data_IF_592544267304
#
_entry.id   IF_592544267304
#
_cell.length_a   1.000
_cell.length_b   1.000
_cell.length_c   1.000
_cell.angle_alpha   90.00
_cell.angle_beta   90.00
_cell.angle_gamma   90.00
#
_symmetry.space_group_name_H-M   'P 1'
#
loop_
_entity.id
_entity.type
_entity.pdbx_description
1 polymer ?
#
# COMPACT_ATOMS: atom_id res chain seq x y z
N UNK A 1 -7.74 -3.01 6.61
CA UNK A 1 -6.79 -3.12 6.37
C UNK A 1 -5.92 -4.06 7.42
N UNK A 2 -6.12 -4.29 8.90
CA UNK A 2 -5.81 -4.90 10.14
C UNK A 2 -5.54 -6.67 9.40
N UNK A 3 -6.45 -6.93 8.70
CA UNK A 3 -6.24 -8.34 8.23
C UNK A 3 -5.42 -9.07 7.22
N UNK A 4 -4.84 -7.80 6.69
CA UNK A 4 -3.41 -7.76 5.78
C UNK A 4 -2.40 -8.43 6.74
N UNK A 5 -1.80 -9.88 6.69
CA UNK A 5 -1.06 -10.62 6.98
C UNK A 5 0.40 -10.66 6.36
N UNK A 6 1.98 -10.55 7.07
CA UNK A 6 2.86 -10.63 6.65
C UNK A 6 2.94 -11.69 5.28
N UNK A 7 2.33 -12.88 5.79
CA UNK A 7 2.23 -13.89 4.55
C UNK A 7 1.41 -13.39 3.54
N UNK A 8 0.33 -13.03 3.85
CA UNK A 8 -0.57 -12.37 2.39
C UNK A 8 0.62 -11.35 1.31
N UNK A 9 1.37 -10.75 2.13
CA UNK A 9 1.99 -9.76 1.11
C UNK A 9 3.36 -10.77 0.45
N UNK A 10 3.84 -11.79 1.28
CA UNK A 10 4.68 -12.29 0.49
C UNK A 10 4.51 -12.77 -0.33
N UNK A 11 3.01 -13.55 -0.30
CA UNK A 11 2.79 -14.26 -1.58
C UNK A 11 2.07 -13.31 -2.80
N UNK A 12 1.31 -12.23 -2.34
CA UNK A 12 1.63 -11.23 -3.35
C UNK A 12 2.30 -10.35 -3.99
N UNK A 13 3.71 -10.46 -3.38
CA UNK A 13 4.97 -9.56 -3.92
C UNK A 13 5.70 -10.57 -4.85
N UNK A 14 5.07 -12.08 -4.59
CA UNK A 14 6.23 -12.92 -4.96
C UNK A 14 7.67 -13.11 -4.64
N UNK A 15 7.20 -12.36 -3.23
CA UNK A 15 8.75 -12.33 -1.90
C UNK A 15 9.45 -13.76 -1.35
N UNK A 16 10.52 -13.19 -0.52
CA UNK A 16 10.72 -14.89 0.17
C UNK A 16 10.64 -14.34 1.20
N UNK A 17 10.41 -15.73 2.51
CA UNK A 17 10.45 -15.26 3.92
C UNK A 17 11.33 -14.76 4.54
N UNK A 18 12.26 -13.90 4.05
CA UNK A 18 13.84 -13.46 4.51
C UNK A 18 13.79 -11.96 4.09
N UNK A 19 12.46 -11.51 3.66
CA UNK A 19 11.72 -10.17 3.09
C UNK A 19 10.60 -9.88 4.04
N UNK A 20 10.31 -10.55 4.86
CA UNK A 20 8.97 -10.55 5.83
C UNK A 20 9.13 -9.61 6.76
N UNK A 21 10.39 -8.77 6.87
CA UNK A 21 10.53 -7.88 7.59
C UNK A 21 10.68 -6.79 7.43
N UNK A 22 10.91 -6.39 5.54
CA UNK A 22 10.94 -5.46 4.83
C UNK A 22 9.69 -5.52 4.53
N UNK A 23 8.85 -6.48 4.27
CA UNK A 23 7.35 -5.70 3.85
C UNK A 23 6.70 -5.62 5.03
N UNK A 24 7.02 -5.98 6.29
CA UNK A 24 6.08 -5.25 7.19
C UNK A 24 6.43 -3.04 7.45
N UNK A 25 7.69 -3.34 7.05
CA UNK A 25 8.39 -2.02 6.73
C UNK A 25 7.57 -1.04 5.48
N UNK A 26 7.25 -1.88 4.49
CA UNK A 26 6.49 -1.16 3.67
C UNK A 26 5.18 -1.11 3.79
N UNK A 27 4.83 -2.19 4.73
CA UNK A 27 3.06 -2.09 5.30
C UNK A 27 3.06 -0.97 5.96
N UNK A 28 3.42 -0.61 7.06
CA UNK A 28 4.00 0.61 8.01
C UNK A 28 3.78 1.83 7.21
N UNK A 29 4.84 2.33 6.39
CA UNK A 29 4.70 3.16 5.46
C UNK A 29 3.68 3.18 4.27
N UNK A 30 2.91 2.33 4.12
CA UNK A 30 1.73 2.72 2.90
C UNK A 30 0.63 2.77 3.60
N UNK A 31 0.33 2.62 5.17
CA UNK A 31 -0.75 2.45 5.90
C UNK A 31 -0.63 4.25 5.98
N UNK A 32 0.89 4.69 6.94
CA UNK A 32 0.89 6.26 6.37
C UNK A 32 0.55 6.83 5.41
N UNK A 33 1.03 6.51 4.53
CA UNK A 33 0.97 7.56 2.96
C UNK A 33 -0.85 7.44 2.84
N UNK A 34 -1.46 6.48 2.51
CA UNK A 34 -3.07 6.43 2.42
C UNK A 34 -3.42 7.26 4.05
N UNK A 35 -3.30 7.30 4.80
CA UNK A 35 -3.84 8.32 5.80
C UNK A 35 -3.71 9.75 5.92
N UNK A 36 -2.24 9.98 5.21
CA UNK A 36 -2.07 11.32 5.24
C UNK A 36 -2.42 11.84 3.88
N UNK A 37 -2.62 10.99 2.87
CA UNK A 37 -3.32 11.01 1.80
C UNK A 37 -4.67 11.45 1.47
N UNK A 38 -6.06 10.74 2.58
CA UNK A 38 -6.86 10.40 2.50
C UNK A 38 -7.25 11.47 3.45
N UNK A 39 -6.56 11.86 4.58
CA UNK A 39 -7.09 12.49 5.64
C UNK A 39 -7.92 11.34 7.11
N UNK A 40 -8.59 9.88 6.13
CA UNK A 40 -8.64 9.20 7.42
C UNK A 40 -8.20 8.92 8.55
N UNK A 41 -8.87 8.19 9.96
CA UNK A 41 -8.31 7.49 10.64
C UNK A 41 -8.35 6.52 10.81
N UNK A 42 -7.23 5.40 11.79
CA UNK A 42 -7.09 4.29 11.51
C UNK A 42 -8.10 3.63 11.44
N UNK A 43 -9.33 3.63 12.41
CA UNK A 43 -11.05 3.19 12.15
C UNK A 43 -11.17 3.18 11.06
N UNK A 44 -11.35 3.98 10.25
CA UNK A 44 -11.76 4.41 9.06
C UNK A 44 -11.33 3.84 8.19
N UNK A 45 -9.90 3.84 8.04
CA UNK A 45 -9.14 2.98 6.93
C UNK A 45 -9.46 1.22 6.79
N UNK A 46 -9.49 1.03 8.18
CA UNK A 46 -9.72 -0.41 8.53
C UNK A 46 -11.19 -1.09 7.78
N UNK A 47 -12.03 -0.33 7.81
CA UNK A 47 -13.47 -0.77 7.55
C UNK A 47 -13.61 -0.59 6.05
N UNK A 48 -12.67 -0.53 5.16
CA UNK A 48 -12.27 0.25 4.09
C UNK A 48 -12.09 -0.83 2.65
N UNK A 49 -12.38 -2.07 2.20
CA UNK A 49 -12.30 -2.77 1.33
C UNK A 49 -11.04 -2.40 0.35
N UNK A 50 -11.61 -0.97 -0.79
CA UNK A 50 -11.05 -0.72 -1.59
C UNK A 50 -9.72 0.01 -1.61
N UNK A 51 -9.40 0.54 0.11
CA UNK A 51 -8.03 1.18 1.00
C UNK A 51 -7.08 -0.09 0.84
N UNK A 52 -7.65 -1.63 0.98
CA UNK A 52 -6.93 -2.56 1.61
C UNK A 52 -5.99 -3.21 -0.38
N UNK A 53 -7.07 -2.56 -1.37
CA UNK A 53 -6.45 -3.06 -2.34
C UNK A 53 -4.70 -1.33 -2.66
N UNK A 54 -5.81 -0.49 -2.82
CA UNK A 54 -4.09 0.50 -2.46
C UNK A 54 -2.92 0.34 -1.70
N UNK A 55 -3.52 -0.16 -0.45
CA UNK A 55 -2.47 -1.14 0.53
C UNK A 55 -1.21 -2.11 -0.66
N UNK A 56 -1.96 -3.14 -1.26
CA UNK A 56 -1.60 -3.63 -1.33
C UNK A 56 -0.33 -3.20 -2.82
N UNK A 57 -1.10 -2.39 -3.39
CA UNK A 57 -0.33 -1.52 -4.95
C UNK A 57 1.02 -0.76 -4.32
N UNK A 58 0.68 -0.16 -3.21
CA UNK A 58 2.01 0.51 -2.54
C UNK A 58 3.07 -0.36 -2.14
N UNK A 59 2.66 -1.47 -1.53
CA UNK A 59 3.65 -2.26 -0.86
C UNK A 59 4.50 -3.18 -2.08
N UNK A 60 3.66 -3.26 -2.94
CA UNK A 60 3.93 -4.27 -4.21
C UNK A 60 5.33 -3.10 -5.19
N UNK A 61 4.73 -1.99 -5.05
CA UNK A 61 5.41 -0.65 -5.72
C UNK A 61 6.89 -0.58 -5.29
N UNK A 62 6.93 -0.39 -3.73
CA UNK A 62 7.79 -0.27 -2.73
C UNK A 62 8.96 -1.43 -2.94
N UNK A 63 8.17 -2.63 -3.18
CA UNK A 63 8.78 -4.03 -3.11
C UNK A 63 9.81 -4.44 -4.24
N UNK A 64 9.07 -3.95 -5.39
CA UNK A 64 9.78 -3.98 -6.55
C UNK A 64 10.95 -2.82 -7.23
N UNK A 65 10.52 -1.99 -6.38
CA UNK A 65 11.46 -0.75 -6.64
C UNK A 65 13.06 -1.12 -6.30
N UNK A 66 13.25 -2.18 -5.62
CA UNK A 66 14.48 -3.03 -5.42
C UNK A 66 15.14 -2.92 -6.46
N UNK A 67 14.69 -3.74 -7.75
CA UNK A 67 14.93 -4.14 -8.69
C UNK A 67 15.96 -2.98 -9.61
N UNK A 68 17.14 -2.87 -10.00
CA UNK A 68 17.81 -2.42 -11.01
C UNK A 68 17.22 -1.89 -11.82
N UNK A 69 15.85 -2.11 -12.55
CA UNK A 69 15.27 -2.25 -13.88
C UNK A 69 13.95 -1.65 -13.39
N UNK A 70 14.20 -0.83 -12.73
CA UNK A 70 12.61 0.15 -11.94
C UNK A 70 12.30 1.08 -13.13
N UNK A 71 12.08 0.97 -14.13
CA UNK A 71 11.80 2.47 -15.14
C UNK A 71 10.01 2.55 -14.42
N UNK A 72 11.08 4.10 -13.72
CA UNK A 72 10.11 4.71 -13.17
C UNK A 72 8.92 5.81 -13.40
N UNK A 73 8.29 5.22 -13.83
CA UNK A 73 6.48 5.65 -13.97
C UNK A 73 5.86 4.74 -13.79
N UNK A 74 5.58 4.13 -12.52
CA UNK A 74 3.93 3.42 -12.58
C UNK A 74 3.53 4.53 -11.58
N UNK A 75 2.45 5.37 -11.50
CA UNK A 75 1.47 6.33 -10.98
C UNK A 75 -0.05 5.40 -11.12
N UNK A 76 0.04 4.32 -10.66
CA UNK A 76 -1.39 3.60 -10.61
C UNK A 76 -2.60 4.33 -10.35
N UNK A 77 -3.09 4.29 -12.12
CA UNK A 77 -4.35 5.13 -11.93
C UNK A 77 -5.32 4.33 -11.35
N UNK A 78 -5.48 3.90 -10.98
CA UNK A 78 -6.18 2.73 -9.66
C UNK A 78 -5.71 3.09 -8.49
N UNK A 79 -4.60 3.39 -8.30
CA UNK A 79 -4.13 3.90 -6.51
C UNK A 79 -4.57 5.32 -6.39
N UNK A 80 -4.48 6.11 -7.62
CA UNK A 80 -5.28 7.47 -7.53
C UNK A 80 -6.74 7.61 -7.17
N UNK A 81 -7.02 6.98 -8.21
CA UNK A 81 -8.68 6.78 -7.82
C UNK A 81 -8.91 6.49 -6.63
N UNK A 82 -8.59 5.33 -6.27
CA UNK A 82 -9.01 4.32 -4.79
C UNK A 82 -8.77 5.55 -3.70
N UNK A 83 -7.50 6.45 -3.86
CA UNK A 83 -7.21 7.50 -2.83
C UNK A 83 -8.03 8.77 -2.97
N UNK A 84 -8.51 9.37 -3.99
CA UNK A 84 -8.87 10.36 -4.36
C UNK A 84 -10.91 10.17 -4.01
N UNK A 85 -11.19 8.61 -4.14
CA UNK A 85 -13.07 8.78 -3.38
C UNK A 85 -12.62 8.64 -2.20
N UNK A 86 -11.68 8.62 -1.68
CA UNK A 86 -11.75 9.08 0.16
C UNK A 86 -11.17 10.04 0.74
N UNK A 87 -10.25 10.76 -0.48
CA UNK A 87 -9.80 12.04 0.53
C UNK A 87 -10.67 13.33 0.60
N UNK A 88 -10.70 13.50 1.92
CA UNK A 88 -11.25 14.71 2.26
C UNK A 88 -10.24 15.78 2.67
N UNK A 89 -8.82 15.94 2.07
CA UNK A 89 -8.02 16.72 2.38
C UNK A 89 -7.96 17.40 0.84
N UNK A 90 -8.43 17.29 -0.31
CA UNK A 90 -8.73 17.98 -0.85
C UNK A 90 -9.25 19.14 -1.34
N UNK A 91 -8.37 20.38 -0.80
CA UNK A 91 -8.74 21.91 -0.94
C UNK A 91 -8.80 22.64 -2.15
#
# INVERSE_FOLDING_TARGET
MNEVTTDLLVNYCNAYDEDKQLLEIFKDASVDYIKSYTGLTDEEINNKNDLTIALLVLVSGMFDSRSIEADKTNINLILDSILGLHSRNLV
#
